data_IF_154891111347
#
_entry.id   IF_154891111347
#
_cell.length_a   1.000
_cell.length_b   1.000
_cell.length_c   1.000
_cell.angle_alpha   90.00
_cell.angle_beta   90.00
_cell.angle_gamma   90.00
#
_symmetry.space_group_name_H-M   'P 1'
#
loop_
_entity.id
_entity.type
_entity.pdbx_description
1 polymer ?
#
# COMPACT_ATOMS: atom_id res chain seq x y z
N UNK A 1 -20.97 -12.35 -6.38
CA UNK A 1 -20.80 -11.10 -5.79
C UNK A 1 -20.25 -10.21 -5.94
N UNK A 2 -20.77 -9.35 -6.20
CA UNK A 2 -19.65 -8.04 -6.48
C UNK A 2 -19.06 -7.21 -5.81
N UNK A 3 -17.77 -6.94 -6.71
CA UNK A 3 -16.59 -6.55 -5.53
C UNK A 3 -17.13 -4.92 -6.08
N UNK A 4 -16.30 -4.73 -4.51
CA UNK A 4 -16.51 -3.33 -4.48
C UNK A 4 -14.89 -2.88 -4.47
N UNK A 5 -15.10 -1.80 -5.19
CA UNK A 5 -13.87 -0.71 -5.91
C UNK A 5 -13.19 -0.33 -5.16
N UNK A 6 -11.64 -0.24 -4.84
CA UNK A 6 -11.35 0.62 -3.93
C UNK A 6 -11.38 2.15 -4.94
N UNK A 7 -11.49 2.98 -4.27
CA UNK A 7 -11.27 4.12 -4.82
C UNK A 7 -11.31 5.84 -3.84
N UNK A 8 -11.52 7.13 -4.44
CA UNK A 8 -10.57 7.92 -3.49
C UNK A 8 -9.84 8.56 -3.19
N UNK A 9 -9.75 9.15 -3.20
CA UNK A 9 -8.10 10.35 -2.52
C UNK A 9 -8.58 10.62 -1.26
N UNK A 10 -7.79 10.22 -0.52
CA UNK A 10 -7.74 10.65 1.33
C UNK A 10 -6.24 11.41 1.54
N UNK A 11 -6.40 12.93 2.49
CA UNK A 11 -5.08 13.52 2.83
C UNK A 11 -5.06 12.66 3.99
N UNK A 12 -3.51 12.30 4.70
CA UNK A 12 -3.53 11.99 5.77
C UNK A 12 -2.63 12.56 6.34
N UNK A 13 -2.09 12.43 8.01
CA UNK A 13 -1.30 12.43 8.25
C UNK A 13 -0.28 11.38 8.81
N UNK A 14 0.89 11.30 9.14
CA UNK A 14 1.79 10.45 9.57
C UNK A 14 3.11 11.19 10.62
N UNK A 15 2.99 10.43 11.84
CA UNK A 15 3.72 10.89 13.06
C UNK A 15 5.05 10.57 12.59
N UNK A 16 5.76 10.94 13.42
CA UNK A 16 7.06 10.79 13.80
C UNK A 16 8.09 8.92 13.73
N UNK A 17 6.55 8.47 14.34
CA UNK A 17 7.07 6.56 14.28
C UNK A 17 6.53 6.07 13.55
N UNK A 18 6.17 6.78 12.07
CA UNK A 18 5.46 6.08 11.50
C UNK A 18 4.19 5.72 11.13
N UNK A 19 3.23 6.03 12.00
CA UNK A 19 1.61 5.83 12.50
C UNK A 19 1.04 6.78 11.47
N UNK A 20 -0.18 6.18 10.72
CA UNK A 20 -0.59 7.16 9.97
C UNK A 20 -2.45 6.15 10.19
N UNK A 21 -3.20 7.13 10.35
CA UNK A 21 -4.85 6.39 10.28
C UNK A 21 -5.19 6.26 8.75
N UNK A 22 -5.45 4.88 8.49
CA UNK A 22 -5.62 4.57 7.42
C UNK A 22 -7.04 5.25 7.15
N UNK A 23 -7.20 5.73 5.95
CA UNK A 23 -8.79 5.58 5.39
C UNK A 23 -10.11 4.61 6.23
N UNK A 24 -10.99 4.84 6.49
CA UNK A 24 -11.98 4.14 7.44
C UNK A 24 -13.06 3.33 5.78
N UNK A 25 -13.03 4.47 5.23
CA UNK A 25 -13.84 3.84 3.83
C UNK A 25 -12.99 2.66 2.99
N UNK A 26 -11.83 2.89 2.72
CA UNK A 26 -10.71 2.05 2.38
C UNK A 26 -10.53 0.62 3.19
N UNK A 27 -10.35 0.88 4.47
CA UNK A 27 -10.22 -0.24 5.13
C UNK A 27 -11.48 -0.87 5.81
N UNK A 28 -12.45 -0.35 5.41
CA UNK A 28 -13.88 -1.34 5.51
C UNK A 28 -13.70 -2.59 4.07
N UNK A 29 -13.30 -1.92 3.13
CA UNK A 29 -13.27 -2.67 1.77
C UNK A 29 -12.08 -3.87 1.68
N UNK A 30 -10.89 -3.34 2.70
CA UNK A 30 -9.63 -4.19 2.50
C UNK A 30 -9.65 -5.08 3.50
N UNK A 31 -10.28 -5.01 4.79
CA UNK A 31 -9.84 -5.72 5.72
C UNK A 31 -9.04 -5.47 7.08
N UNK A 32 -9.52 -6.05 7.77
CA UNK A 32 -8.96 -6.10 9.23
C UNK A 32 -7.59 -6.21 9.17
N UNK A 33 -6.88 -6.79 8.56
CA UNK A 33 -5.52 -6.67 8.52
C UNK A 33 -5.12 -6.28 7.06
N UNK A 34 -3.84 -6.02 6.06
CA UNK A 34 -3.64 -6.56 4.85
C UNK A 34 -2.04 -5.37 4.75
N UNK A 35 -1.89 -5.85 3.18
CA UNK A 35 -0.41 -5.53 3.38
C UNK A 35 0.34 -4.51 2.58
N UNK A 36 1.24 -3.88 2.95
CA UNK A 36 1.54 -2.73 3.14
C UNK A 36 3.15 -3.37 1.45
N UNK A 37 2.95 -3.27 0.68
CA UNK A 37 4.61 -3.23 0.22
C UNK A 37 4.97 -2.08 -1.20
N UNK A 38 6.26 -2.66 -1.56
CA UNK A 38 7.06 -1.00 -2.22
C UNK A 38 6.14 -1.26 -3.85
N UNK A 39 5.25 -0.10 -4.08
CA UNK A 39 4.76 -0.25 -5.61
C UNK A 39 5.84 0.36 -6.54
N UNK A 40 5.32 0.70 -7.69
CA UNK A 40 5.78 1.39 -8.89
C UNK A 40 5.79 2.84 -8.48
N UNK A 41 6.52 3.61 -9.63
CA UNK A 41 6.79 4.90 -9.33
C UNK A 41 6.94 5.33 -8.14
N UNK A 42 7.24 5.09 -6.83
CA UNK A 42 8.20 5.32 -6.05
C UNK A 42 6.88 5.84 -4.98
N UNK A 43 5.72 4.97 -4.92
CA UNK A 43 4.68 4.94 -3.87
C UNK A 43 4.74 3.41 -3.16
N UNK A 44 3.61 3.26 -2.00
CA UNK A 44 3.61 2.28 -1.74
C UNK A 44 2.44 1.62 -1.71
N UNK A 45 1.83 0.13 -2.18
CA UNK A 45 1.14 -0.45 -2.75
C UNK A 45 0.23 -1.48 -1.79
N UNK A 46 -0.85 -1.06 -1.24
CA UNK A 46 -1.63 -1.81 0.04
C UNK A 46 -2.57 -2.86 -0.78
N UNK A 47 -2.52 -4.15 -0.32
CA UNK A 47 -3.46 -4.93 -0.78
C UNK A 47 -4.06 -5.97 0.44
N UNK A 48 -5.36 -6.38 0.22
CA UNK A 48 -6.28 -7.03 1.07
C UNK A 48 -5.07 -8.47 1.13
N UNK A 49 -5.48 -9.34 2.17
CA UNK A 49 -4.70 -10.03 1.92
C UNK A 49 -5.31 -11.33 1.05
N UNK A 50 -6.38 -11.06 0.61
CA UNK A 50 -6.81 -12.23 -0.46
C UNK A 50 -6.14 -11.68 -1.51
N UNK A 51 -6.36 -10.72 -1.89
CA UNK A 51 -5.34 -9.75 -2.82
C UNK A 51 -4.49 -10.06 -3.17
N UNK A 52 -3.40 -10.13 -2.04
CA UNK A 52 -2.03 -9.94 -1.78
C UNK A 52 -1.45 -11.48 -2.51
N UNK A 53 -2.33 -12.29 -2.12
CA UNK A 53 -2.17 -13.77 -2.64
C UNK A 53 -2.61 -14.09 -4.03
N UNK A 54 -3.22 -13.42 -4.42
CA UNK A 54 -3.82 -13.48 -5.52
C UNK A 54 -2.26 -13.47 -6.45
N UNK A 55 -1.82 -11.98 -6.37
CA UNK A 55 -0.88 -11.39 -6.81
C UNK A 55 0.39 -12.68 -6.62
N UNK A 56 1.13 -12.70 -5.64
CA UNK A 56 1.61 -13.75 -5.22
C UNK A 56 1.74 -15.21 -6.31
N UNK A 57 0.46 -15.89 -6.57
CA UNK A 57 0.46 -16.93 -7.35
C UNK A 57 0.62 -16.52 -8.88
N UNK A 58 -0.25 -15.08 -9.33
CA UNK A 58 0.26 -14.70 -10.34
C UNK A 58 1.88 -14.83 -10.95
N UNK A 59 2.66 -14.09 -10.10
CA UNK A 59 3.90 -13.92 -10.27
C UNK A 59 4.89 -14.85 -10.12
N UNK A 60 4.25 -16.38 -9.56
CA UNK A 60 4.93 -17.91 -9.46
C UNK A 60 4.50 -18.41 -10.56
N UNK A 61 3.19 -18.03 -11.73
CA UNK A 61 3.31 -18.74 -12.59
C UNK A 61 4.05 -17.84 -13.72
N UNK A 62 4.57 -17.07 -13.71
CA UNK A 62 5.65 -16.10 -14.53
C UNK A 62 7.22 -16.75 -14.87
N UNK A 63 7.68 -17.03 -16.32
CA UNK A 63 9.06 -17.27 -16.47
C UNK A 63 9.67 -16.82 -15.15
N UNK A 64 10.62 -17.83 -14.85
CA UNK A 64 11.57 -17.93 -13.88
C UNK A 64 12.13 -16.37 -13.66
N UNK A 65 13.06 -15.82 -14.52
CA UNK A 65 13.73 -14.55 -14.18
C UNK A 65 12.80 -13.72 -14.26
N UNK A 66 11.53 -13.29 -14.65
CA UNK A 66 10.45 -12.28 -14.03
C UNK A 66 9.95 -12.72 -12.91
N UNK A 67 9.83 -13.85 -12.79
CA UNK A 67 9.13 -14.29 -10.90
C UNK A 67 10.37 -13.97 -10.14
N UNK A 68 11.28 -14.30 -10.02
CA UNK A 68 12.37 -13.54 -9.34
C UNK A 68 12.41 -12.44 -9.12
N UNK A 69 12.52 -11.91 -10.26
CA UNK A 69 12.57 -9.74 -10.30
C UNK A 69 11.78 -9.69 -9.74
N UNK A 70 10.40 -9.76 -9.50
CA UNK A 70 9.26 -9.39 -9.08
C UNK A 70 8.77 -9.78 -7.44
N UNK A 71 9.49 -11.51 -7.17
CA UNK A 71 9.81 -11.70 -5.73
C UNK A 71 10.78 -10.96 -5.02
N UNK A 72 11.41 -10.01 -5.48
CA UNK A 72 12.51 -9.56 -4.73
C UNK A 72 11.95 -7.85 -4.55
N UNK A 73 11.23 -7.51 -5.85
CA UNK A 73 11.25 -6.24 -5.77
C UNK A 73 9.28 -5.51 -4.91
N UNK A 74 9.14 -6.69 -4.90
CA UNK A 74 7.29 -6.93 -4.73
C UNK A 74 7.31 -7.81 -3.70
N UNK A 75 7.55 -9.17 -3.48
CA UNK A 75 7.32 -9.65 -2.04
C UNK A 75 7.88 -9.50 -1.15
N UNK A 76 9.23 -9.39 -1.23
CA UNK A 76 10.54 -9.23 -0.41
C UNK A 76 10.15 -8.04 0.51
N UNK A 77 9.38 -6.99 -0.06
CA UNK A 77 9.83 -5.61 0.77
C UNK A 77 7.66 -5.77 1.45
N UNK A 78 6.86 -7.10 1.28
CA UNK A 78 5.96 -6.90 1.92
C UNK A 78 5.67 -6.95 3.30
N UNK A 79 4.87 -6.20 3.86
CA UNK A 79 4.73 -6.32 5.38
C UNK A 79 3.25 -6.14 5.56
N UNK A 80 2.62 -7.49 6.63
CA UNK A 80 1.54 -7.66 7.12
C UNK A 80 1.15 -6.50 7.83
N UNK A 81 -0.07 -5.28 7.99
CA UNK A 81 0.02 -4.49 8.99
C UNK A 81 -1.76 -5.12 9.62
N UNK A 82 -1.97 -4.66 10.69
CA UNK A 82 -3.23 -4.58 11.74
C UNK A 82 -3.35 -2.83 12.62
N UNK A 83 -4.77 -2.61 11.75
CA UNK A 83 -4.89 -1.19 12.54
C UNK A 83 -5.21 -1.31 13.63
N UNK A 84 -4.44 -0.58 14.35
CA UNK A 84 -4.55 -0.73 16.07
C UNK A 84 -6.61 -0.12 16.46
N UNK A 85 -6.70 -0.01 18.06
CA UNK A 85 -7.96 0.41 17.76
C UNK A 85 -8.19 1.67 17.32
N UNK A 86 -7.89 2.76 17.42
CA UNK A 86 -7.83 3.92 16.33
C UNK A 86 -7.95 4.23 14.78
N UNK A 87 -7.45 3.05 14.15
CA UNK A 87 -7.10 2.95 12.87
C UNK A 87 -5.84 2.91 12.60
N UNK A 88 -5.42 3.12 13.31
CA UNK A 88 -4.10 3.61 12.55
C UNK A 88 -2.46 2.49 12.06
N UNK A 89 -2.28 2.71 11.52
CA UNK A 89 -1.19 1.53 10.86
C UNK A 89 0.01 1.92 11.20
N UNK A 90 1.24 1.05 11.37
CA UNK A 90 2.26 1.29 11.75
C UNK A 90 2.86 0.92 10.11
N UNK A 91 3.70 1.63 9.23
CA UNK A 91 4.55 1.96 8.25
C UNK A 91 6.30 1.54 8.17
N UNK A 92 6.68 0.55 8.12
CA UNK A 92 7.98 0.34 8.12
C UNK A 92 8.90 0.88 7.98
N UNK A 93 10.15 1.32 8.60
CA UNK A 93 10.92 2.80 7.93
C UNK A 93 11.61 2.18 6.90
N UNK A 94 12.00 1.32 6.42
CA UNK A 94 12.65 0.86 5.18
C UNK A 94 11.41 1.27 4.30
N UNK A 95 10.29 0.94 4.56
CA UNK A 95 9.25 1.76 3.33
C UNK A 95 8.71 2.63 3.36
N UNK A 96 8.97 3.77 4.33
CA UNK A 96 8.71 5.38 4.16
C UNK A 96 10.00 5.55 3.88
N UNK A 97 11.07 5.17 3.62
CA UNK A 97 12.42 5.74 2.74
C UNK A 97 12.05 5.55 1.53
N UNK A 98 11.78 4.14 0.92
CA UNK A 98 11.41 3.97 -0.20
C UNK A 98 10.22 4.82 -1.19
N UNK A 99 9.82 5.34 0.13
CA UNK A 99 8.23 6.04 -0.63
C UNK A 99 8.70 8.00 -0.38
N UNK A 100 9.73 8.01 0.53
CA UNK A 100 9.82 9.26 0.68
C UNK A 100 8.78 9.83 1.98
N UNK A 101 8.12 9.26 2.70
CA UNK A 101 6.71 9.35 3.50
C UNK A 101 7.46 10.21 4.42
N UNK A 102 7.02 10.90 4.40
CA UNK A 102 7.06 12.42 5.68
C UNK A 102 5.93 12.60 6.74
N UNK A 103 5.44 14.05 7.19
CA UNK A 103 4.61 14.41 7.57
C UNK A 103 3.07 13.99 6.65
N UNK A 104 3.17 14.62 5.92
CA UNK A 104 1.57 14.86 5.04
C UNK A 104 1.64 13.61 3.65
N UNK A 105 0.55 12.29 3.68
CA UNK A 105 0.98 11.74 2.72
C UNK A 105 -0.88 11.92 2.00
N UNK A 106 -0.41 10.99 1.53
CA UNK A 106 -1.90 10.67 0.48
C UNK A 106 -1.95 9.28 -0.08
N UNK A 107 -3.46 8.69 0.81
CA UNK A 107 -3.70 7.17 0.73
C UNK A 107 -5.22 7.26 -0.39
N UNK A 108 -4.81 6.68 -1.66
CA UNK A 108 -5.36 6.83 -3.10
C UNK A 108 -6.24 5.47 -3.24
N UNK A 109 -7.07 4.98 -3.55
CA UNK A 109 -7.99 3.48 -3.91
C UNK A 109 -7.62 3.65 -5.76
N UNK A 110 -7.07 2.65 -5.72
CA UNK A 110 -7.27 2.60 -7.45
C UNK A 110 -7.47 1.32 -7.45
N UNK A 111 -8.89 1.03 -7.58
CA UNK A 111 -9.64 -0.16 -7.57
C UNK A 111 -9.05 -1.81 -7.36
N UNK A 112 -7.88 -2.26 -7.69
CA UNK A 112 -7.44 -3.42 -6.79
C UNK A 112 -6.91 -3.76 -5.71
N UNK A 113 -6.23 -2.28 -5.64
CA UNK A 113 -5.45 -1.59 -4.69
C UNK A 113 -5.60 -0.52 -3.60
N UNK A 114 -4.94 -0.01 -2.87
CA UNK A 114 -4.44 1.10 -2.96
C UNK A 114 -3.32 1.43 -2.85
N UNK A 115 -2.66 2.87 -2.65
CA UNK A 115 -1.23 3.46 -3.11
C UNK A 115 -1.25 4.60 -1.96
N UNK A 116 -0.18 4.29 -0.92
CA UNK A 116 0.73 5.61 -0.32
C UNK A 116 1.32 6.09 -0.89
N UNK A 117 1.22 7.30 -0.49
CA UNK A 117 1.97 8.94 -1.50
C UNK A 117 2.73 9.56 -1.13
N UNK A 118 3.70 10.03 -1.00
CA UNK A 118 4.21 11.49 -0.53
C UNK A 118 3.40 12.88 -0.85
N UNK A 119 3.46 13.66 -0.53
CA UNK A 119 2.27 15.05 -1.08
C UNK A 119 3.35 15.44 -2.20
N UNK A 120 4.40 15.54 -2.20
CA UNK A 120 5.81 16.22 -2.84
C UNK A 120 5.26 15.41 -3.69
N UNK A 121 5.20 14.20 -4.21
CA UNK A 121 6.01 13.17 -5.34
C UNK A 121 4.33 13.59 -6.25
N UNK A 122 2.95 13.14 -5.25
CA UNK A 122 1.94 13.60 -5.43
C UNK A 122 1.23 14.97 -6.22
N UNK A 123 2.24 16.32 -5.81
CA UNK A 123 1.94 16.90 -6.10
C UNK A 123 2.62 17.62 -7.73
N UNK A 124 3.71 17.30 -7.70
CA UNK A 124 4.75 17.29 -9.25
C UNK A 124 3.90 15.90 -10.16
N UNK A 125 3.26 14.94 -9.72
CA UNK A 125 2.39 13.95 -10.62
C UNK A 125 1.00 14.83 -11.05
N UNK A 126 0.88 15.89 -10.48
CA UNK A 126 -0.54 16.20 -11.04
C UNK A 126 -0.69 17.32 -12.05
N UNK A 127 1.00 18.02 -12.32
CA UNK A 127 1.23 18.47 -13.61
C UNK A 127 1.43 17.35 -14.97
#
# INVERSE_FOLDING_TARGET
MQACLLKGTYNQTMDAKGRMTFPTKLRELIGERFIVTKGIDGCLFVYSLEDFEKRAEKIRSLPMAKARALQRSFMAWACEVEPDKQGRILVPQSLREVAGLEKEIVVAGVSDRCEIWAVSYTHLRAH
#
